data_IF_108983571247
#
_entry.id   IF_108983571247
#
_cell.length_a   1.000
_cell.length_b   1.000
_cell.length_c   1.000
_cell.angle_alpha   90.00
_cell.angle_beta   90.00
_cell.angle_gamma   90.00
#
_symmetry.space_group_name_H-M   'P 1'
#
loop_
_entity.id
_entity.type
_entity.pdbx_description
1 polymer ?
#
# COMPACT_ATOMS: atom_id res chain seq x y z
N UNK A 1 -3.16 21.97 3.93
CA UNK A 1 -3.00 23.10 3.44
C UNK A 1 -1.62 23.44 3.45
N UNK A 2 -0.81 23.24 3.42
CA UNK A 2 1.27 23.29 2.91
C UNK A 2 1.56 24.99 3.54
N UNK A 3 0.75 25.65 4.38
CA UNK A 3 0.29 27.77 4.68
C UNK A 3 1.13 27.41 6.28
N UNK A 4 1.56 26.61 6.68
CA UNK A 4 1.87 27.03 8.18
C UNK A 4 3.46 27.19 8.44
N UNK A 5 4.05 27.55 7.36
CA UNK A 5 5.70 27.33 6.89
C UNK A 5 5.82 29.18 7.81
N UNK A 6 6.54 29.76 8.53
CA UNK A 6 7.28 30.93 8.70
C UNK A 6 7.92 31.66 8.19
N UNK A 7 8.57 30.54 7.30
CA UNK A 7 9.88 31.20 6.44
C UNK A 7 9.10 31.53 4.67
N UNK A 8 10.37 32.06 4.22
CA UNK A 8 10.48 32.10 2.70
C UNK A 8 10.66 30.80 1.73
N UNK A 9 9.83 30.53 0.99
CA UNK A 9 10.20 29.30 0.12
C UNK A 9 10.38 30.10 -1.60
N UNK A 10 11.96 30.00 -1.54
CA UNK A 10 12.48 29.77 -2.63
C UNK A 10 12.15 29.23 -4.10
N UNK A 11 12.06 27.75 -3.96
CA UNK A 11 11.55 27.12 -4.88
C UNK A 11 10.69 25.54 -3.71
N UNK A 12 10.03 25.34 -4.74
CA UNK A 12 9.04 23.90 -4.93
C UNK A 12 8.90 23.17 -5.80
N UNK A 13 9.59 21.98 -5.79
CA UNK A 13 9.67 21.01 -6.87
C UNK A 13 8.62 19.97 -6.11
N UNK A 14 7.64 19.77 -7.12
CA UNK A 14 6.45 18.63 -6.55
C UNK A 14 6.61 17.25 -7.79
N UNK A 15 5.98 16.22 -7.21
CA UNK A 15 5.57 15.23 -8.14
C UNK A 15 4.46 14.44 -7.79
N UNK A 16 3.36 14.40 -8.34
CA UNK A 16 2.26 13.95 -7.93
C UNK A 16 2.18 12.47 -8.55
N UNK A 17 2.36 11.36 -8.13
CA UNK A 17 2.02 10.05 -9.38
C UNK A 17 1.29 9.14 -8.80
N UNK A 18 0.17 9.30 -9.62
CA UNK A 18 -1.20 8.44 -9.45
C UNK A 18 -0.94 7.18 -9.99
N UNK A 19 -1.63 6.04 -9.28
CA UNK A 19 -1.71 4.71 -9.11
C UNK A 19 -2.32 4.22 -10.81
N UNK A 20 -2.97 4.89 -11.63
CA UNK A 20 -2.99 4.79 -12.75
C UNK A 20 -3.23 5.87 -13.66
N UNK A 21 -3.22 5.75 -14.83
CA UNK A 21 -2.80 6.92 -15.98
C UNK A 21 -4.43 7.42 -16.17
N UNK A 22 -4.71 8.65 -16.15
CA UNK A 22 -5.94 9.25 -16.71
C UNK A 22 -6.66 9.40 -18.37
N UNK A 23 -7.79 8.46 -18.29
CA UNK A 23 -8.29 8.29 -19.59
C UNK A 23 -8.33 9.53 -20.36
N UNK A 24 -8.74 10.63 -20.23
CA UNK A 24 -8.88 11.77 -20.59
C UNK A 24 -7.81 13.04 -20.10
N UNK A 25 -7.63 13.79 -20.93
CA UNK A 25 -6.68 15.23 -20.50
C UNK A 25 -7.33 15.65 -19.11
N UNK A 26 -6.77 15.72 -17.62
CA UNK A 26 -7.19 15.53 -16.59
C UNK A 26 -7.59 17.13 -16.48
N UNK A 27 -8.64 17.68 -15.77
CA UNK A 27 -8.63 18.85 -15.44
C UNK A 27 -8.32 19.08 -13.82
N UNK A 28 -6.79 20.00 -14.11
CA UNK A 28 -6.16 20.20 -12.86
C UNK A 28 -5.99 21.89 -12.46
N UNK A 29 -5.76 21.99 -11.50
CA UNK A 29 -5.47 23.53 -11.26
C UNK A 29 -4.35 23.54 -9.74
N UNK A 30 -3.99 24.79 -10.39
CA UNK A 30 -2.38 24.86 -9.38
C UNK A 30 -2.62 26.35 -8.47
N UNK A 31 -2.66 26.71 -7.71
CA UNK A 31 -2.55 27.77 -7.15
C UNK A 31 -1.55 28.19 -6.05
N UNK A 32 -0.86 29.51 -5.85
CA UNK A 32 0.10 29.53 -4.87
C UNK A 32 -0.25 30.81 -4.33
N UNK A 33 0.36 31.35 -3.23
CA UNK A 33 -0.35 31.87 -2.45
C UNK A 33 -0.92 31.57 -0.79
N UNK A 34 -1.88 32.57 -0.24
CA UNK A 34 -2.10 32.90 1.06
C UNK A 34 -3.43 32.01 0.52
N UNK A 35 -4.28 31.07 1.77
CA UNK A 35 -5.56 30.62 2.01
C UNK A 35 -6.52 31.27 0.77
N UNK A 36 -6.93 31.17 0.24
CA UNK A 36 -8.38 31.96 -0.70
C UNK A 36 -7.15 32.40 -2.25
N UNK A 37 -6.14 32.62 -2.34
CA UNK A 37 -5.43 32.74 -3.37
C UNK A 37 -5.68 31.91 -4.79
N UNK A 38 -5.92 32.69 -5.83
CA UNK A 38 -5.71 31.62 -7.35
C UNK A 38 -5.02 31.84 -7.98
N UNK A 39 -4.22 32.84 -8.21
CA UNK A 39 -2.58 33.27 -8.37
C UNK A 39 -2.14 31.63 -9.23
N UNK A 40 -1.79 31.56 -10.10
CA UNK A 40 -0.65 30.56 -10.74
C UNK A 40 0.65 30.95 -11.08
N UNK A 41 1.76 31.05 -9.94
CA UNK A 41 3.42 30.86 -10.38
C UNK A 41 3.46 29.81 -10.77
N UNK A 42 3.43 28.61 -11.25
CA UNK A 42 4.11 27.56 -11.65
C UNK A 42 4.43 27.18 -12.94
N UNK A 43 5.07 26.36 -13.57
CA UNK A 43 5.45 26.27 -14.34
C UNK A 43 5.34 24.18 -14.22
N UNK A 44 3.89 23.92 -14.40
CA UNK A 44 3.75 22.34 -14.53
C UNK A 44 2.93 21.71 -16.00
N UNK A 45 3.71 20.14 -15.51
CA UNK A 45 3.06 19.68 -16.52
C UNK A 45 3.17 18.17 -16.32
N UNK A 46 2.36 17.74 -17.12
CA UNK A 46 1.86 16.11 -16.97
C UNK A 46 2.47 15.32 -17.65
N UNK A 47 3.04 14.17 -17.38
CA UNK A 47 3.75 13.18 -17.75
C UNK A 47 2.92 12.31 -17.96
N UNK A 48 2.59 11.62 -19.41
CA UNK A 48 1.61 10.49 -20.00
C UNK A 48 0.62 10.04 -19.14
N UNK A 49 -0.01 11.74 -18.27
CA UNK A 49 -1.16 11.40 -17.50
C UNK A 49 -1.35 10.54 -16.18
N UNK A 50 -0.01 10.22 -16.13
CA UNK A 50 0.11 9.53 -14.46
C UNK A 50 0.69 10.32 -13.67
N UNK A 51 1.84 11.36 -14.35
CA UNK A 51 2.65 11.95 -12.66
C UNK A 51 2.28 13.50 -13.39
N UNK A 52 1.79 14.11 -12.70
CA UNK A 52 2.12 15.42 -12.56
C UNK A 52 3.64 16.18 -11.83
N UNK A 53 4.36 16.92 -12.78
CA UNK A 53 5.32 17.28 -12.08
C UNK A 53 5.63 18.76 -12.20
N UNK A 54 6.18 19.48 -11.59
CA UNK A 54 6.37 21.18 -11.85
C UNK A 54 7.11 21.17 -10.83
N UNK A 55 7.34 22.83 -10.67
CA UNK A 55 8.35 24.12 -10.23
C UNK A 55 7.72 25.40 -9.96
N UNK A 56 7.93 26.06 -8.85
CA UNK A 56 7.64 27.52 -8.79
C UNK A 56 8.41 28.01 -9.07
N UNK A 57 7.79 29.34 -10.22
CA UNK A 57 8.92 30.25 -10.78
C UNK A 57 8.90 31.24 -9.90
N UNK A 58 8.83 31.65 -8.58
CA UNK A 58 8.59 32.79 -7.62
C UNK A 58 8.57 32.41 -6.45
N UNK A 59 9.70 33.36 -5.76
CA UNK A 59 9.27 32.66 -4.15
C UNK A 59 7.93 32.92 -3.69
N UNK A 60 7.68 32.00 -2.97
CA UNK A 60 6.38 31.91 -1.77
C UNK A 60 6.86 32.47 -0.67
N UNK A 61 5.97 33.65 0.00
CA UNK A 61 6.38 34.39 1.28
C UNK A 61 5.67 33.20 2.72
N UNK A 62 6.18 33.98 3.53
CA UNK A 62 5.96 32.98 4.92
C UNK A 62 4.05 32.90 4.75
N UNK A 63 3.57 31.91 5.35
CA UNK A 63 2.53 31.03 5.39
C UNK A 63 1.74 31.27 4.21
N UNK A 64 2.74 31.19 2.94
CA UNK A 64 1.66 31.07 1.57
C UNK A 64 3.04 29.35 1.25
N UNK A 65 1.40 28.71 -0.02
CA UNK A 65 1.73 27.51 -0.14
C UNK A 65 1.15 27.42 -1.52
N UNK A 66 1.33 26.32 -1.90
CA UNK A 66 1.25 25.68 -3.21
C UNK A 66 0.13 24.57 -2.88
N UNK A 67 -1.20 24.70 -3.82
CA UNK A 67 -2.03 24.19 -3.67
C UNK A 67 -2.55 23.35 -5.13
N UNK A 68 -2.33 22.33 -5.29
CA UNK A 68 -2.81 21.65 -6.81
C UNK A 68 -3.89 20.96 -6.04
N UNK A 69 -4.70 21.29 -7.21
CA UNK A 69 -6.42 20.31 -7.16
C UNK A 69 -6.41 19.58 -8.87
N UNK A 70 -6.65 18.03 -8.69
CA UNK A 70 -7.19 17.15 -9.57
C UNK A 70 -8.30 17.24 -9.97
N UNK A 71 -9.31 16.83 -10.62
CA UNK A 71 -10.56 16.28 -10.48
C UNK A 71 -10.47 14.97 -11.02
N UNK A 72 -10.85 13.96 -10.44
CA UNK A 72 -10.57 12.77 -10.89
C UNK A 72 -12.40 12.41 -11.59
N UNK A 73 -12.32 11.22 -12.46
CA UNK A 73 -13.54 10.66 -12.95
C UNK A 73 -13.88 9.76 -11.63
N UNK A 74 -15.22 9.72 -11.72
CA UNK A 74 -16.50 8.73 -10.93
C UNK A 74 -15.53 7.78 -10.25
N UNK A 75 -15.29 7.06 -10.86
CA UNK A 75 -14.67 5.33 -11.18
C UNK A 75 -13.59 5.38 -11.28
N UNK A 76 -12.48 6.43 -10.94
CA UNK A 76 -10.90 6.31 -10.75
C UNK A 76 -10.42 6.05 -9.56
N UNK A 77 -11.38 6.26 -8.37
CA UNK A 77 -10.74 6.16 -7.03
C UNK A 77 -11.84 4.63 -6.42
N UNK A 78 -11.01 4.05 -6.88
CA UNK A 78 -11.56 2.31 -6.79
C UNK A 78 -11.10 2.73 -5.58
N UNK A 79 -11.88 2.12 -4.47
CA UNK A 79 -12.27 1.69 -3.27
C UNK A 79 -11.21 0.18 -3.01
N UNK A 80 -10.24 0.08 -2.58
CA UNK A 80 -9.36 -0.89 -2.61
C UNK A 80 -10.01 -2.35 -1.21
N UNK A 81 -10.74 -3.05 -2.01
CA UNK A 81 -11.13 -3.82 -1.49
C UNK A 81 -10.68 -4.69 -0.28
N UNK A 82 -10.51 -4.49 1.28
CA UNK A 82 -9.89 -4.47 2.54
C UNK A 82 -10.38 -5.71 2.56
N UNK A 83 -11.28 -6.30 2.63
CA UNK A 83 -11.85 -7.56 3.22
C UNK A 83 -11.14 -8.89 2.92
N UNK A 84 -10.09 -9.03 1.64
CA UNK A 84 -9.25 -9.96 1.17
C UNK A 84 -8.23 -9.54 1.19
N UNK A 85 -7.15 -8.40 1.50
CA UNK A 85 -6.09 -8.19 1.59
C UNK A 85 -5.27 -8.46 2.74
N UNK A 86 -4.58 -9.89 2.68
CA UNK A 86 -3.80 -10.53 3.85
C UNK A 86 -4.13 -11.70 3.91
N UNK A 87 -5.09 -12.48 3.46
CA UNK A 87 -5.67 -13.80 3.79
C UNK A 87 -5.09 -14.33 3.53
N UNK A 88 -3.86 -14.47 2.68
CA UNK A 88 -2.56 -15.25 2.29
C UNK A 88 -2.02 -15.52 3.35
N UNK A 89 -1.87 -14.51 4.31
CA UNK A 89 -0.84 -14.92 5.48
C UNK A 89 -2.05 -15.88 6.60
N UNK A 90 -3.35 -15.92 6.16
CA UNK A 90 -4.18 -17.08 7.20
C UNK A 90 -3.85 -18.47 6.70
N UNK A 91 -3.23 -18.81 5.18
CA UNK A 91 -2.68 -19.89 4.59
C UNK A 91 -1.07 -20.37 5.69
N UNK A 92 -0.54 -19.76 5.51
CA UNK A 92 0.64 -20.05 6.44
C UNK A 92 0.15 -20.94 7.68
N UNK A 93 -0.80 -21.01 8.69
CA UNK A 93 -0.85 -21.43 9.79
C UNK A 93 -1.02 -22.94 9.11
N UNK A 94 -2.65 -22.98 8.92
CA UNK A 94 -2.98 -24.27 7.44
C UNK A 94 -1.40 -24.49 6.97
N UNK A 95 -1.02 -24.45 6.00
CA UNK A 95 0.17 -25.09 5.96
C UNK A 95 1.38 -25.72 6.74
N UNK A 96 1.23 -25.24 7.75
CA UNK A 96 2.58 -25.57 8.70
C UNK A 96 1.45 -26.78 9.70
N UNK A 97 0.48 -26.65 9.83
CA UNK A 97 -0.45 -27.63 10.61
C UNK A 97 -0.31 -29.16 9.48
N UNK A 98 -0.55 -29.08 8.58
CA UNK A 98 -0.70 -29.63 7.22
C UNK A 98 0.72 -30.78 7.06
N UNK A 99 1.75 -29.85 7.50
CA UNK A 99 3.20 -30.33 7.64
C UNK A 99 3.01 -31.29 8.66
N UNK A 100 2.99 -30.55 9.74
CA UNK A 100 3.23 -31.19 11.16
C UNK A 100 2.31 -32.42 11.29
N UNK A 101 1.05 -32.65 10.49
CA UNK A 101 -0.07 -33.64 10.57
C UNK A 101 1.06 -34.83 9.46
N UNK A 102 1.85 -34.63 8.36
CA UNK A 102 1.89 -35.47 7.56
C UNK A 102 3.05 -36.04 8.02
N UNK A 103 4.14 -35.70 9.04
CA UNK A 103 4.97 -36.06 9.43
C UNK A 103 4.83 -36.74 10.39
N UNK A 104 3.87 -36.51 11.71
CA UNK A 104 3.06 -37.40 12.60
C UNK A 104 2.46 -38.18 11.79
N UNK A 105 1.66 -38.50 10.80
CA UNK A 105 1.12 -39.54 10.46
C UNK A 105 1.98 -40.87 10.05
N UNK A 106 2.97 -40.17 9.17
CA UNK A 106 4.44 -41.09 8.81
C UNK A 106 5.26 -41.46 9.41
N UNK A 107 5.82 -40.96 10.50
CA UNK A 107 7.00 -41.45 11.74
C UNK A 107 6.53 -41.24 13.10
N UNK A 108 4.99 -41.02 13.36
CA UNK A 108 4.78 -40.24 14.59
C UNK A 108 3.58 -41.39 14.98
N UNK A 109 3.25 -42.48 14.16
CA UNK A 109 2.45 -43.53 14.68
C UNK A 109 3.03 -44.57 15.15
N UNK A 110 3.54 -44.44 16.69
CA UNK A 110 4.17 -45.78 17.14
C UNK A 110 3.47 -47.01 16.68
N UNK A 111 4.45 -47.73 16.32
CA UNK A 111 4.12 -49.10 15.73
C UNK A 111 3.72 -50.24 17.29
N UNK A 112 2.66 -50.50 17.45
CA UNK A 112 1.70 -51.65 18.67
C UNK A 112 2.57 -52.56 18.54
N UNK A 113 3.95 -52.56 18.88
CA UNK A 113 4.65 -54.09 18.93
C UNK A 113 3.67 -54.84 20.29
N UNK A 114 3.05 -55.42 19.80
CA UNK A 114 2.36 -56.26 21.08
C UNK A 114 3.30 -57.54 20.97
N UNK A 115 4.42 -57.42 21.80
CA UNK A 115 4.68 -58.52 22.44
C UNK A 115 4.09 -59.22 23.39
N UNK A 116 3.43 -60.12 22.56
CA UNK A 116 2.48 -61.68 22.77
C UNK A 116 4.03 -62.04 23.53
N UNK A 117 3.69 -62.21 25.14
CA UNK A 117 4.85 -63.21 26.13
C UNK A 117 4.02 -64.24 25.69
N UNK A 118 4.34 -65.06 25.17
CA UNK A 118 4.14 -66.27 25.59
C UNK A 118 4.66 -67.17 26.56
N UNK A 119 3.00 -67.65 27.50
CA UNK A 119 3.51 -68.17 28.90
C UNK A 119 3.51 -69.79 28.67
N UNK A 120 4.63 -70.20 28.80
CA UNK A 120 4.91 -71.42 29.08
C UNK A 120 4.58 -71.98 30.37
N UNK A 121 3.32 -73.24 30.89
CA UNK A 121 3.37 -73.61 31.66
C UNK A 121 4.47 -74.76 32.56
N UNK A 122 4.75 -74.58 33.32
CA UNK A 122 5.74 -75.66 34.40
C UNK A 122 5.56 -77.19 34.18
N UNK A 123 6.69 -77.29 33.89
CA UNK A 123 6.91 -79.10 33.49
C UNK A 123 6.44 -79.60 34.71
N UNK A 124 5.39 -80.78 34.70
CA UNK A 124 5.51 -81.97 35.76
C UNK A 124 6.21 -82.98 35.69
#
# INVERSE_FOLDING_TARGET
MGDKWPVTIECINFSVNLYDSLPNSPKYFVATGYAGSRENKTISKWNSNKVLSGSTTQQLYAYSGLTIGVVFPKDFLIEPNYNLRGIEWLALPIGAFLVMFLIWRKWGKDDVLTLQTEFYPPQA
#
